data_IF_643451964991
#
_entry.id   IF_643451964991
#
_cell.length_a   1.000
_cell.length_b   1.000
_cell.length_c   1.000
_cell.angle_alpha   90.00
_cell.angle_beta   90.00
_cell.angle_gamma   90.00
#
_symmetry.space_group_name_H-M   'P 1'
#
loop_
_entity.id
_entity.type
_entity.pdbx_description
1 polymer ?
#
# COMPACT_ATOMS: atom_id res chain seq x y z
N UNK A 1 -0.43 -35.07 40.84
CA UNK A 1 -0.21 -33.52 40.58
C UNK A 1 0.43 -33.33 38.94
N UNK A 2 -1.02 -33.92 37.88
CA UNK A 2 -0.57 -33.93 36.79
C UNK A 2 -1.62 -33.67 35.89
N UNK A 3 -2.84 -32.08 35.74
CA UNK A 3 -3.31 -32.54 34.44
C UNK A 3 -3.80 -30.51 34.89
N UNK A 4 -2.56 -30.29 34.27
CA UNK A 4 -2.59 -28.97 33.70
C UNK A 4 -2.28 -28.65 32.34
N UNK A 5 -1.90 -29.01 30.99
CA UNK A 5 -1.41 -29.02 29.62
C UNK A 5 -2.47 -29.12 28.56
N UNK A 6 -3.20 -29.07 28.44
CA UNK A 6 -4.52 -29.35 27.79
C UNK A 6 -5.76 -28.07 27.12
N UNK A 7 -5.37 -26.86 28.39
CA UNK A 7 -6.15 -25.57 27.94
C UNK A 7 -5.93 -25.15 26.99
N UNK A 8 -4.76 -25.34 25.97
CA UNK A 8 -4.39 -24.53 24.62
C UNK A 8 -5.36 -25.10 23.37
N UNK A 9 -5.84 -26.14 23.67
CA UNK A 9 -6.62 -27.14 22.51
C UNK A 9 -7.91 -26.67 22.32
N UNK A 10 -8.65 -26.12 23.04
CA UNK A 10 -10.30 -25.54 23.66
C UNK A 10 -10.20 -24.33 22.44
N UNK A 11 -9.87 -23.87 21.65
CA UNK A 11 -10.33 -23.21 21.05
C UNK A 11 -11.19 -23.81 19.66
N UNK A 12 -12.54 -23.74 20.04
CA UNK A 12 -13.45 -25.61 19.60
C UNK A 12 -13.43 -25.56 18.45
N UNK A 13 -13.49 -26.80 18.08
CA UNK A 13 -13.79 -26.89 16.28
C UNK A 13 -14.93 -26.13 15.87
N UNK A 14 -15.84 -25.67 16.87
CA UNK A 14 -17.00 -24.79 16.09
C UNK A 14 -16.46 -23.08 15.50
N UNK A 15 -15.03 -23.01 15.71
CA UNK A 15 -14.24 -21.36 15.83
C UNK A 15 -13.30 -21.89 14.51
N UNK A 16 -12.89 -22.95 14.43
CA UNK A 16 -12.54 -23.82 12.73
C UNK A 16 -13.48 -23.86 12.00
N UNK A 17 -14.83 -24.16 12.36
CA UNK A 17 -15.82 -24.10 11.59
C UNK A 17 -16.29 -23.11 10.97
N UNK A 18 -16.67 -21.97 11.85
CA UNK A 18 -17.06 -20.89 12.14
C UNK A 18 -16.46 -20.11 11.19
N UNK A 19 -14.69 -19.98 10.94
CA UNK A 19 -14.10 -19.12 10.07
C UNK A 19 -13.93 -20.18 8.80
N UNK A 20 -13.98 -21.11 8.34
CA UNK A 20 -14.17 -22.35 7.38
C UNK A 20 -15.35 -21.18 6.62
N UNK A 21 -16.66 -21.85 7.27
CA UNK A 21 -17.78 -21.16 6.79
C UNK A 21 -17.48 -19.52 6.26
N UNK A 22 -17.23 -18.92 6.89
CA UNK A 22 -16.82 -17.58 6.74
C UNK A 22 -15.68 -16.98 5.55
N UNK A 23 -15.01 -17.88 5.67
CA UNK A 23 -13.95 -17.96 4.42
C UNK A 23 -15.20 -18.10 3.15
N UNK A 24 -15.68 -19.63 3.32
CA UNK A 24 -16.06 -20.08 1.97
C UNK A 24 -17.33 -18.70 1.30
N UNK A 25 -18.17 -17.82 2.66
CA UNK A 25 -19.23 -17.09 1.86
C UNK A 25 -18.79 -15.71 1.18
N UNK A 26 -17.16 -15.61 1.98
CA UNK A 26 -15.86 -14.79 0.61
C UNK A 26 -15.29 -15.22 -0.46
N UNK A 27 -15.51 -16.06 -0.91
CA UNK A 27 -15.16 -16.83 -1.66
C UNK A 27 -15.47 -16.75 -3.13
N UNK A 28 -17.06 -16.67 -2.81
CA UNK A 28 -17.42 -15.46 -4.66
C UNK A 28 -17.44 -14.15 -4.70
N UNK A 29 -17.07 -13.61 -3.52
CA UNK A 29 -16.49 -12.03 -3.80
C UNK A 29 -15.31 -11.48 -4.28
N UNK A 30 -14.24 -12.58 -3.45
CA UNK A 30 -13.13 -12.49 -4.35
C UNK A 30 -13.13 -12.82 -5.39
N UNK A 31 -14.02 -13.83 -5.98
CA UNK A 31 -13.72 -14.44 -7.36
C UNK A 31 -14.68 -13.81 -8.51
N UNK A 32 -15.11 -12.65 -8.10
CA UNK A 32 -15.54 -11.49 -8.49
C UNK A 32 -14.82 -10.59 -9.16
N UNK A 33 -14.06 -10.24 -7.28
CA UNK A 33 -12.76 -8.96 -7.87
C UNK A 33 -11.85 -9.69 -8.74
N UNK A 34 -11.77 -10.46 -8.27
CA UNK A 34 -10.29 -11.54 -9.61
C UNK A 34 -10.10 -11.24 -11.06
N UNK A 35 -11.89 -11.69 -11.26
CA UNK A 35 -12.58 -12.05 -12.53
C UNK A 35 -12.67 -10.19 -13.36
N UNK A 36 -13.08 -9.58 -12.07
CA UNK A 36 -12.65 -7.91 -12.88
C UNK A 36 -11.46 -7.57 -13.16
N UNK A 37 -10.65 -7.37 -12.00
CA UNK A 37 -9.02 -7.64 -12.45
C UNK A 37 -8.12 -8.01 -13.53
N UNK A 38 -8.79 -9.26 -13.66
CA UNK A 38 -8.20 -9.74 -15.02
C UNK A 38 -8.74 -9.64 -16.09
N UNK A 39 -10.40 -9.69 -16.68
CA UNK A 39 -11.29 -9.47 -17.79
C UNK A 39 -11.49 -8.29 -18.11
N UNK A 40 -11.41 -7.14 -17.41
CA UNK A 40 -12.20 -5.81 -17.40
C UNK A 40 -11.07 -5.30 -18.07
N UNK A 41 -11.84 -4.77 -19.37
CA UNK A 41 -10.94 -3.79 -20.32
C UNK A 41 -11.22 -2.25 -19.91
N UNK A 42 -11.34 -1.59 -18.69
CA UNK A 42 -11.52 -0.63 -18.14
C UNK A 42 -9.72 -0.83 -16.74
N UNK A 43 -9.16 -1.70 -16.87
CA UNK A 43 -8.09 -2.21 -15.96
C UNK A 43 -7.40 -2.21 -16.79
N UNK A 44 -6.46 -1.00 -17.16
CA UNK A 44 -5.53 -1.37 -17.65
C UNK A 44 -3.72 -1.35 -16.67
N UNK A 45 -3.10 -2.05 -16.85
CA UNK A 45 -2.40 -3.02 -15.90
C UNK A 45 -0.80 -2.75 -16.45
N UNK A 46 0.11 -2.37 -15.66
CA UNK A 46 1.71 -2.95 -15.67
C UNK A 46 2.54 -1.71 -16.05
N UNK A 47 1.52 -0.39 -16.66
CA UNK A 47 2.56 1.25 -16.48
C UNK A 47 3.56 0.92 -15.60
N UNK A 48 4.99 0.87 -16.37
CA UNK A 48 5.75 1.09 -15.36
C UNK A 48 6.49 2.61 -15.79
N UNK A 49 6.59 2.75 -13.98
CA UNK A 49 6.87 4.20 -13.84
C UNK A 49 8.62 4.27 -13.08
N UNK A 50 9.28 3.15 -13.21
CA UNK A 50 10.33 3.63 -12.39
C UNK A 50 11.51 2.16 -13.22
N UNK A 51 12.92 1.84 -12.20
CA UNK A 51 13.45 1.38 -12.92
C UNK A 51 13.43 -0.27 -12.25
N UNK A 52 12.77 -0.26 -10.96
CA UNK A 52 12.02 -1.74 -10.61
C UNK A 52 11.39 -2.54 -10.86
N UNK A 53 11.62 -4.11 -11.02
CA UNK A 53 10.29 -4.66 -11.56
C UNK A 53 8.80 -4.90 -11.04
N UNK A 54 9.28 -4.05 -9.97
CA UNK A 54 7.24 -4.05 -9.17
C UNK A 54 7.57 -1.91 -8.93
N UNK A 55 8.18 -1.53 -9.85
CA UNK A 55 7.74 -0.18 -9.90
C UNK A 55 6.62 -0.06 -11.48
N UNK A 56 5.42 -0.80 -10.95
CA UNK A 56 4.37 -0.71 -11.89
C UNK A 56 3.41 -0.28 -11.16
N UNK A 57 2.03 0.62 -11.96
CA UNK A 57 1.36 0.69 -11.63
C UNK A 57 -0.32 0.41 -12.40
N UNK A 58 -1.45 -0.03 -11.76
CA UNK A 58 -2.63 -0.42 -12.61
C UNK A 58 -3.21 0.96 -12.89
N UNK A 59 -4.10 1.42 -13.67
CA UNK A 59 -4.94 1.86 -13.73
C UNK A 59 -6.34 1.66 -14.11
N UNK A 60 -6.99 2.31 -12.99
CA UNK A 60 -9.16 1.77 -13.23
C UNK A 60 -9.62 2.74 -14.03
N UNK A 61 -9.89 2.59 -14.82
CA UNK A 61 -10.97 3.42 -16.06
C UNK A 61 -11.96 3.68 -15.65
N UNK A 62 -12.63 4.78 -15.15
CA UNK A 62 -14.44 5.04 -14.94
C UNK A 62 -14.80 4.29 -16.69
N UNK A 63 -15.96 3.88 -16.54
CA UNK A 63 -16.69 3.85 -18.25
C UNK A 63 -17.37 4.92 -19.02
N UNK A 64 -17.28 5.81 -18.00
CA UNK A 64 -17.72 6.54 -18.50
C UNK A 64 -16.70 7.83 -18.79
N UNK A 65 -15.84 8.23 -20.13
CA UNK A 65 -14.83 9.19 -19.77
C UNK A 65 -15.04 10.49 -20.36
N UNK A 66 -15.99 10.80 -20.23
CA UNK A 66 -16.69 12.26 -21.09
C UNK A 66 -16.01 13.33 -19.96
N UNK A 67 -15.13 14.09 -20.15
CA UNK A 67 -14.34 15.46 -19.66
C UNK A 67 -13.31 14.55 -19.12
N UNK A 68 -12.23 15.47 -17.67
CA UNK A 68 -11.27 15.47 -17.39
C UNK A 68 -12.15 15.01 -15.76
N UNK A 69 -11.74 13.83 -15.30
CA UNK A 69 -11.97 12.85 -14.24
C UNK A 69 -11.07 13.11 -13.12
N UNK A 70 -11.59 12.98 -11.89
CA UNK A 70 -11.04 13.70 -10.65
C UNK A 70 -10.05 11.67 -10.61
N UNK A 71 -8.76 12.09 -9.94
CA UNK A 71 -8.01 10.86 -9.96
C UNK A 71 -7.68 10.64 -8.49
N UNK A 72 -7.34 8.93 -8.12
CA UNK A 72 -7.10 8.80 -6.97
C UNK A 72 -5.67 8.26 -6.92
N UNK A 73 -4.37 8.45 -6.40
CA UNK A 73 -3.14 8.08 -6.21
C UNK A 73 -3.67 7.08 -5.18
N UNK A 74 -3.48 5.73 -5.37
CA UNK A 74 -3.71 4.53 -3.94
C UNK A 74 -1.84 4.05 -3.62
N UNK A 75 -1.99 4.58 -2.72
CA UNK A 75 -0.45 3.32 -2.08
C UNK A 75 -1.01 2.49 -1.25
N UNK A 76 -0.86 0.87 -1.68
CA UNK A 76 -1.21 -0.09 -1.18
C UNK A 76 -0.50 -0.69 0.24
N UNK A 77 -1.50 -1.32 0.87
CA UNK A 77 -0.76 -1.82 2.47
C UNK A 77 -0.19 -2.78 2.18
N UNK A 78 0.03 -3.78 3.36
CA UNK A 78 0.37 -5.30 3.40
C UNK A 78 1.37 -5.19 4.12
N UNK A 79 1.94 -4.69 5.49
CA UNK A 79 2.27 -4.78 6.50
C UNK A 79 4.15 -4.70 5.72
N UNK A 80 4.53 -3.52 5.01
CA UNK A 80 5.64 -3.41 4.22
C UNK A 80 5.80 -4.95 3.72
N UNK A 81 5.30 -6.04 3.52
CA UNK A 81 5.94 -7.36 3.42
C UNK A 81 5.17 -8.07 2.46
N UNK A 82 3.63 -8.01 2.51
CA UNK A 82 3.10 -8.39 1.33
C UNK A 82 2.39 -7.87 0.26
N UNK A 83 2.16 -6.74 0.46
CA UNK A 83 1.67 -5.82 -0.85
C UNK A 83 1.51 -5.98 -2.04
N UNK A 84 0.30 -5.95 -2.70
CA UNK A 84 0.57 -6.32 -3.68
C UNK A 84 -0.94 -5.10 -4.88
N UNK A 85 -0.42 -4.78 -5.76
CA UNK A 85 -1.33 -4.09 -6.64
C UNK A 85 -3.00 -4.14 -6.72
N UNK A 86 -3.04 -6.16 -6.97
CA UNK A 86 -4.68 -6.39 -6.88
C UNK A 86 -4.94 -6.28 -5.74
N UNK A 87 -4.56 -5.79 -4.02
CA UNK A 87 -5.31 -5.20 -2.95
C UNK A 87 -5.89 -4.21 -3.12
N UNK A 88 -5.90 -2.91 -4.50
CA UNK A 88 -6.56 -1.93 -4.83
C UNK A 88 -7.49 -2.26 -5.74
N UNK A 89 -7.90 -3.65 -6.54
CA UNK A 89 -8.61 -3.37 -7.35
C UNK A 89 -10.29 -3.64 -6.94
N UNK A 90 -10.55 -3.68 -5.29
CA UNK A 90 -12.04 -3.58 -5.19
C UNK A 90 -12.32 -2.04 -4.92
N UNK A 91 -11.33 -1.00 -4.40
CA UNK A 91 -11.68 0.29 -4.02
C UNK A 91 -11.21 0.70 -5.89
N UNK A 92 -10.36 0.54 -6.44
CA UNK A 92 -10.51 0.65 -7.86
C UNK A 92 -11.63 0.17 -8.66
N UNK A 93 -12.47 -0.61 -8.42
CA UNK A 93 -13.49 -0.75 -9.16
C UNK A 93 -14.61 0.16 -8.25
N UNK A 94 -14.98 0.20 -7.35
CA UNK A 94 -15.89 0.95 -6.75
C UNK A 94 -15.83 2.55 -6.95
N UNK A 95 -14.35 3.05 -7.08
CA UNK A 95 -14.32 4.32 -7.18
C UNK A 95 -14.51 4.39 -8.82
N UNK A 96 -14.15 3.71 -9.69
CA UNK A 96 -14.22 3.90 -11.20
C UNK A 96 -15.96 4.22 -11.87
N UNK A 97 -16.34 3.20 -10.69
CA UNK A 97 -18.08 3.28 -11.07
C UNK A 97 -18.93 4.30 -10.62
N UNK A 98 -17.78 5.32 -10.30
CA UNK A 98 -18.00 6.90 -9.20
C UNK A 98 -17.83 7.53 -10.42
N UNK A 99 -16.83 7.14 -11.58
CA UNK A 99 -16.98 7.94 -12.18
C UNK A 99 -15.53 8.82 -12.01
N UNK A 100 -14.31 8.28 -11.05
CA UNK A 100 -13.27 8.62 -10.37
C UNK A 100 -12.08 7.60 -11.12
N UNK A 101 -10.99 8.30 -11.70
CA UNK A 101 -9.99 7.56 -11.65
C UNK A 101 -9.25 6.72 -10.97
N UNK A 102 -8.44 5.60 -10.67
CA UNK A 102 -7.80 4.88 -9.66
C UNK A 102 -6.40 4.46 -10.26
N UNK A 103 -5.33 5.11 -9.95
CA UNK A 103 -3.81 4.66 -10.05
C UNK A 103 -3.53 4.33 -8.79
N UNK A 104 -3.33 2.84 -8.54
CA UNK A 104 -2.94 1.59 -7.12
C UNK A 104 -1.47 1.87 -8.24
N UNK A 105 -0.57 2.54 -7.22
CA UNK A 105 1.08 1.74 -7.06
C UNK A 105 1.44 1.30 -6.58
N UNK A 106 2.35 0.28 -7.21
CA UNK A 106 2.59 -0.96 -6.59
C UNK A 106 4.52 -0.66 -6.31
N UNK A 107 4.92 -0.76 -5.40
CA UNK A 107 5.87 -0.36 -4.41
C UNK A 107 6.88 -1.59 -4.32
N UNK A 108 8.06 -1.49 -3.81
CA UNK A 108 9.12 -2.87 -3.49
C UNK A 108 8.69 -2.91 -2.03
N UNK A 109 8.38 -4.54 -1.85
CA UNK A 109 8.32 -4.97 -0.81
C UNK A 109 9.58 -5.37 0.13
N UNK A 110 9.37 -5.10 1.30
CA UNK A 110 10.80 -5.35 2.39
C UNK A 110 10.94 -6.97 2.47
N UNK A 111 12.27 -7.51 2.77
CA UNK A 111 12.64 -8.73 2.81
C UNK A 111 11.91 -9.37 4.53
N UNK A 112 10.76 -10.45 3.28
CA UNK A 112 10.71 -11.32 4.92
C UNK A 112 10.71 -12.90 4.59
N UNK A 113 11.12 -13.47 5.63
CA UNK A 113 10.94 -15.14 5.29
C UNK A 113 9.59 -15.65 5.72
N UNK A 114 9.12 -15.43 4.66
CA UNK A 114 7.76 -15.87 4.86
C UNK A 114 7.49 -17.45 4.54
N UNK A 115 7.24 -18.46 5.55
CA UNK A 115 7.26 -20.00 4.81
C UNK A 115 7.97 -20.56 4.32
N UNK A 116 9.20 -20.27 4.69
CA UNK A 116 10.90 -21.29 4.23
C UNK A 116 11.21 -21.48 3.07
N UNK A 117 10.67 -20.62 2.20
CA UNK A 117 11.04 -20.16 0.74
C UNK A 117 11.82 -18.70 0.01
N UNK A 118 12.79 -18.60 -0.13
CA UNK A 118 13.17 -17.96 0.16
C UNK A 118 12.36 -16.85 -1.08
N UNK A 119 11.60 -15.59 -0.79
CA UNK A 119 11.20 -14.55 -1.57
C UNK A 119 12.42 -14.00 -2.27
N UNK A 120 12.74 -13.95 -3.35
CA UNK A 120 14.26 -13.75 -3.99
C UNK A 120 13.51 -12.64 -4.56
N UNK A 121 13.00 -11.13 -3.82
CA UNK A 121 12.79 -10.03 -4.45
C UNK A 121 13.24 -8.95 -3.83
N UNK A 122 13.62 -7.94 -4.81
CA UNK A 122 14.52 -7.01 -4.22
C UNK A 122 14.58 -5.95 -2.87
N UNK A 123 15.50 -5.89 -2.24
CA UNK A 123 15.96 -5.74 -0.94
C UNK A 123 15.35 -3.95 -0.49
N UNK A 124 14.66 -3.18 -0.08
CA UNK A 124 14.16 -2.49 0.03
C UNK A 124 14.12 -1.72 1.60
N UNK A 125 14.58 -0.30 2.32
CA UNK A 125 14.22 0.32 2.97
C UNK A 125 13.20 1.10 2.78
N UNK A 126 12.21 1.29 4.41
CA UNK A 126 11.13 2.23 3.86
C UNK A 126 11.48 3.60 3.44
N UNK A 127 12.83 4.27 3.25
CA UNK A 127 13.25 5.23 2.63
C UNK A 127 12.74 4.99 0.70
N UNK A 128 13.40 3.77 0.42
CA UNK A 128 13.52 3.68 -0.50
C UNK A 128 12.09 3.03 -1.15
N UNK A 129 11.03 2.49 -0.39
CA UNK A 129 9.15 2.81 -0.51
C UNK A 129 8.89 4.00 -0.81
N UNK A 130 9.29 4.76 0.12
CA UNK A 130 9.09 6.72 -0.15
C UNK A 130 9.32 7.06 -1.47
N UNK A 131 10.23 6.63 -1.69
CA UNK A 131 11.14 7.13 -3.17
C UNK A 131 10.31 6.72 -4.15
N UNK A 132 9.95 5.49 -3.98
CA UNK A 132 9.64 4.86 -5.17
C UNK A 132 7.95 5.08 -5.40
N UNK A 133 6.99 5.04 -3.93
CA UNK A 133 5.70 6.41 -3.79
C UNK A 133 6.10 7.29 -4.50
N UNK A 134 7.04 8.12 -4.44
CA UNK A 134 6.89 9.77 -4.96
C UNK A 134 7.43 9.73 -6.68
N UNK A 135 8.48 8.49 -7.18
CA UNK A 135 8.36 8.62 -8.34
C UNK A 135 6.83 8.24 -9.23
N UNK A 136 6.09 7.05 -8.11
CA UNK A 136 4.60 6.72 -8.60
C UNK A 136 3.67 7.78 -8.71
N UNK A 137 3.59 8.63 -7.48
CA UNK A 137 3.14 10.12 -7.58
C UNK A 137 3.63 10.98 -9.04
N UNK A 138 4.72 10.93 -9.26
CA UNK A 138 5.42 12.03 -9.90
C UNK A 138 5.03 11.77 -11.46
N UNK A 139 4.83 10.09 -11.58
CA UNK A 139 4.64 9.58 -12.94
C UNK A 139 2.86 9.87 -13.26
N UNK A 140 1.84 9.89 -12.14
CA UNK A 140 0.83 10.00 -11.88
C UNK A 140 0.11 11.53 -12.59
N UNK A 141 0.84 12.82 -11.78
CA UNK A 141 0.71 13.70 -11.94
C UNK A 141 1.44 14.39 -13.22
N UNK A 142 2.57 13.84 -14.03
CA UNK A 142 2.42 13.98 -15.43
C UNK A 142 1.97 13.33 -16.62
N UNK A 143 1.39 12.25 -16.09
CA UNK A 143 0.61 11.15 -17.23
C UNK A 143 -0.70 10.93 -17.37
N UNK A 144 -1.42 11.59 -16.20
CA UNK A 144 -2.77 11.42 -16.04
C UNK A 144 -3.55 11.92 -16.95
N UNK A 145 -2.97 13.03 -17.47
CA UNK A 145 -3.82 13.96 -18.56
C UNK A 145 -3.88 13.30 -19.82
N UNK A 146 -3.17 12.23 -20.31
CA UNK A 146 -3.17 11.23 -21.16
C UNK A 146 -4.33 10.18 -20.96
N UNK A 147 -4.85 9.88 -20.24
CA UNK A 147 -5.32 8.62 -19.64
C UNK A 147 -6.75 9.30 -19.18
N UNK A 148 -7.19 11.00 -19.52
CA UNK A 148 -8.41 11.58 -19.25
C UNK A 148 -8.70 12.09 -17.86
N UNK A 149 -7.23 11.61 -16.70
CA UNK A 149 -7.35 12.55 -15.44
C UNK A 149 -7.33 14.05 -15.63
N UNK A 150 -7.68 14.34 -14.46
CA UNK A 150 -7.91 15.53 -14.29
C UNK A 150 -6.41 16.57 -13.03
N UNK A 151 -5.12 17.20 -13.90
CA UNK A 151 -4.50 16.94 -13.28
C UNK A 151 -4.02 18.22 -11.93
N UNK A 152 -5.61 18.73 -12.02
CA UNK A 152 -5.78 19.84 -11.10
C UNK A 152 -6.74 19.39 -9.83
N UNK A 153 -7.10 17.71 -9.92
CA UNK A 153 -7.98 17.07 -9.05
C UNK A 153 -7.37 15.57 -8.83
N UNK A 154 -6.39 15.38 -8.52
CA UNK A 154 -5.58 14.17 -8.26
C UNK A 154 -5.67 14.59 -6.56
N UNK A 155 -5.51 13.42 -6.12
CA UNK A 155 -6.22 12.90 -4.44
C UNK A 155 -5.15 11.75 -4.14
N UNK A 156 -4.35 11.86 -2.98
CA UNK A 156 -3.60 10.71 -2.56
C UNK A 156 -4.86 9.57 -1.25
N UNK A 157 -4.26 8.60 -1.37
CA UNK A 157 -4.75 7.76 -0.65
C UNK A 157 -4.17 6.42 -0.35
N UNK A 158 -4.04 6.22 0.61
CA UNK A 158 -3.31 4.93 1.52
C UNK A 158 -3.51 4.12 2.02
N UNK A 159 -3.60 2.76 2.32
CA UNK A 159 -3.99 1.95 3.26
C UNK A 159 -2.90 1.22 4.45
N UNK A 160 -3.35 0.94 5.40
CA UNK A 160 -2.10 0.49 6.73
C UNK A 160 -0.74 1.47 6.52
N UNK A 161 0.06 0.36 5.57
CA UNK A 161 1.40 0.73 5.86
C UNK A 161 1.65 1.51 4.69
N UNK A 162 0.65 1.16 3.71
CA UNK A 162 0.72 2.01 1.89
C UNK A 162 -0.01 3.78 2.92
N UNK A 163 -0.38 3.75 4.01
CA UNK A 163 -0.83 5.06 4.45
C UNK A 163 -0.13 5.58 4.97
N UNK A 164 1.11 4.74 6.04
CA UNK A 164 2.55 5.71 6.63
C UNK A 164 3.65 5.62 4.87
N UNK A 165 3.43 5.25 4.47
CA UNK A 165 4.50 5.56 3.41
C UNK A 165 4.12 6.41 2.63
N UNK A 166 2.57 7.01 2.11
CA UNK A 166 2.17 7.87 1.44
C UNK A 166 2.21 9.46 2.33
N UNK A 167 2.16 9.26 3.44
CA UNK A 167 2.21 10.44 4.37
C UNK A 167 3.86 10.62 4.55
N UNK A 168 4.71 9.83 4.74
CA UNK A 168 6.07 10.11 4.45
C UNK A 168 6.38 10.59 3.39
N UNK A 169 5.84 10.49 2.17
CA UNK A 169 6.32 11.16 0.82
C UNK A 169 5.40 12.75 0.53
N UNK A 170 4.23 12.69 0.95
CA UNK A 170 4.06 13.94 1.20
C UNK A 170 5.30 14.77 2.01
N UNK A 171 5.32 14.35 3.23
CA UNK A 171 6.30 15.16 3.83
C UNK A 171 7.77 15.23 3.40
N UNK A 172 8.49 14.80 2.76
CA UNK A 172 9.39 14.14 2.49
C UNK A 172 9.23 15.40 1.09
N UNK A 173 8.35 15.49 0.28
CA UNK A 173 8.15 16.06 -1.21
C UNK A 173 8.42 17.66 -0.28
N UNK A 174 6.88 18.03 0.69
CA UNK A 174 7.78 19.57 1.29
C UNK A 174 8.37 20.01 1.74
N UNK A 175 9.21 18.93 2.28
CA UNK A 175 10.77 19.59 3.06
C UNK A 175 11.55 19.86 1.27
N UNK A 176 11.18 19.25 0.73
CA UNK A 176 12.14 19.52 -0.75
C UNK A 176 11.78 20.64 -1.48
N UNK A 177 10.70 20.84 -1.33
CA UNK A 177 9.49 21.85 -2.08
C UNK A 177 10.15 23.34 -1.05
N UNK A 178 10.16 23.47 0.15
CA UNK A 178 10.84 24.56 0.63
C UNK A 178 12.44 24.35 0.92
N UNK A 179 12.96 23.44 0.50
CA UNK A 179 14.67 23.52 0.17
C UNK A 179 14.99 24.18 -1.26
N UNK A 180 15.03 25.12 -1.51
CA UNK A 180 15.02 25.90 -3.29
C UNK A 180 16.16 25.15 -4.11
N UNK A 181 17.02 24.29 -3.53
CA UNK A 181 17.95 23.69 -4.20
C UNK A 181 17.59 22.54 -4.99
N UNK A 182 16.52 21.70 -4.32
CA UNK A 182 16.15 20.65 -4.76
C UNK A 182 15.15 20.82 -5.54
N UNK A 183 15.68 19.95 -7.08
CA UNK A 183 13.98 20.10 -8.40
C UNK A 183 13.29 18.92 -7.76
N UNK A 184 12.29 19.35 -7.89
CA UNK A 184 11.26 18.40 -7.25
C UNK A 184 10.22 17.96 -8.58
N UNK A 185 10.36 16.38 -8.23
CA UNK A 185 9.76 16.19 -10.33
C UNK A 185 7.82 16.09 -9.91
N UNK A 186 7.55 17.09 -9.23
CA UNK A 186 6.12 17.13 -8.90
C UNK A 186 5.71 18.02 -7.11
N UNK A 187 5.03 18.69 -7.36
CA UNK A 187 4.53 19.59 -6.31
C UNK A 187 3.45 18.88 -5.44
N UNK A 188 3.32 18.78 -4.48
CA UNK A 188 2.37 18.91 -2.59
C UNK A 188 1.04 20.05 -3.22
N UNK A 189 1.47 20.66 -3.63
CA UNK A 189 0.05 21.40 -4.52
C UNK A 189 -0.73 20.86 -5.29
N UNK A 190 -0.43 20.02 -6.09
CA UNK A 190 -0.79 19.23 -7.34
C UNK A 190 -2.10 18.47 -6.48
N UNK A 191 -1.80 17.75 -5.33
CA UNK A 191 -2.62 17.33 -4.56
C UNK A 191 -3.69 17.59 -3.38
N UNK A 192 -4.96 17.79 -4.08
CA UNK A 192 -5.95 18.28 -2.89
C UNK A 192 -6.64 17.68 -1.90
N UNK A 193 -6.22 16.68 -1.53
CA UNK A 193 -6.24 15.82 -0.39
C UNK A 193 -5.53 14.57 -0.13
N UNK A 194 -5.32 14.50 1.46
CA UNK A 194 -5.19 12.63 1.91
C UNK A 194 -5.58 12.40 2.42
N UNK A 195 -5.81 10.74 2.16
CA UNK A 195 -6.84 9.48 2.83
C UNK A 195 -6.20 8.72 3.64
N UNK A 196 -5.69 8.66 4.34
CA UNK A 196 -5.17 7.60 5.37
C UNK A 196 -5.90 6.78 6.32
N UNK A 197 -6.20 5.36 5.14
CA UNK A 197 -7.03 4.33 5.83
C UNK A 197 -6.45 3.42 6.99
N UNK A 198 -6.28 3.72 7.93
CA UNK A 198 -5.85 2.94 9.04
C UNK A 198 -4.29 2.64 9.34
N UNK A 199 -4.17 3.99 8.34
CA UNK A 199 -2.42 4.14 8.91
C UNK A 199 -1.96 3.71 10.35
N UNK A 200 -0.18 3.50 10.49
CA UNK A 200 0.22 4.03 11.44
C UNK A 200 1.17 4.63 11.17
N UNK A 201 1.31 5.63 12.38
CA UNK A 201 2.07 6.89 12.15
C UNK A 201 2.85 7.20 13.10
N UNK A 202 3.06 6.76 14.13
CA UNK A 202 3.75 6.91 15.20
C UNK A 202 4.43 5.38 15.52
N UNK A 203 5.36 4.87 15.03
CA UNK A 203 6.21 3.48 15.40
C UNK A 203 6.39 3.82 16.49
N UNK A 204 7.34 4.68 16.67
CA UNK A 204 8.60 4.83 17.81
C UNK A 204 7.62 4.03 19.31
N UNK A 205 6.55 4.87 19.71
CA UNK A 205 5.90 4.14 20.92
C UNK A 205 5.52 3.09 20.53
N UNK A 206 5.21 2.30 19.63
CA UNK A 206 4.50 0.97 19.45
C UNK A 206 6.05 -0.39 19.49
N UNK A 207 6.96 0.06 18.49
CA UNK A 207 7.85 -0.64 18.83
C UNK A 207 8.13 -1.08 20.67
N UNK A 208 8.72 0.41 21.52
CA UNK A 208 8.86 0.20 22.52
C UNK A 208 7.51 -0.70 23.74
N UNK A 209 6.26 -0.52 22.96
CA UNK A 209 4.99 -1.34 23.71
C UNK A 209 5.18 -2.84 22.83
N UNK A 210 5.70 -3.14 21.63
CA UNK A 210 5.49 -4.36 21.22
C UNK A 210 6.65 -5.37 21.48
N UNK A 211 7.97 -4.41 22.35
CA UNK A 211 9.53 -4.88 22.76
C UNK A 211 9.24 -5.63 24.10
N UNK A 212 7.50 -4.89 24.51
CA UNK A 212 7.20 -5.29 26.01
C UNK A 212 6.45 -6.35 26.13
N UNK A 213 5.89 -7.06 25.19
CA UNK A 213 4.68 -8.18 25.56
C UNK A 213 4.61 -9.14 24.46
N UNK A 214 5.48 -9.30 23.26
CA UNK A 214 5.46 -10.39 21.90
C UNK A 214 7.15 -10.30 21.41
N UNK A 215 7.28 -11.60 21.16
CA UNK A 215 8.92 -11.49 19.82
C UNK A 215 7.88 -11.05 18.58
N UNK A 216 6.87 -10.65 18.07
CA UNK A 216 6.50 -10.28 17.10
C UNK A 216 7.25 -8.71 16.66
N UNK A 217 7.85 -8.10 17.44
CA UNK A 217 8.67 -7.34 16.79
C UNK A 217 9.77 -7.72 15.97
N UNK A 218 10.35 -8.46 16.15
CA UNK A 218 11.42 -9.19 15.61
C UNK A 218 11.24 -9.35 13.51
N UNK A 219 9.68 -9.76 13.41
CA UNK A 219 9.28 -10.27 12.28
C UNK A 219 8.32 -9.36 11.56
N UNK A 220 8.01 -7.94 12.30
CA UNK A 220 7.54 -7.06 11.45
C UNK A 220 8.71 -5.78 11.93
N UNK A 221 9.09 -5.81 12.45
CA UNK A 221 10.35 -4.65 13.05
C UNK A 221 11.45 -4.89 13.36
N UNK A 222 12.19 -6.33 12.90
CA UNK A 222 13.62 -6.90 13.55
C UNK A 222 14.72 -6.41 12.68
N UNK A 223 14.44 -5.28 11.68
CA UNK A 223 15.58 -4.68 10.92
C UNK A 223 15.32 -3.31 11.23
N UNK A 224 14.50 -2.78 11.78
CA UNK A 224 13.82 -1.36 12.14
C UNK A 224 14.78 -0.52 13.04
N UNK A 225 15.54 -1.29 14.29
CA UNK A 225 16.07 -0.75 15.38
C UNK A 225 17.39 -0.69 15.01
N UNK A 226 17.90 -0.90 13.64
CA UNK A 226 19.77 -0.92 13.68
C UNK A 226 19.42 0.46 12.41
N UNK A 227 18.27 1.02 11.64
CA UNK A 227 17.84 2.14 11.27
C UNK A 227 17.91 3.39 11.52
N UNK A 228 17.37 3.56 12.75
CA UNK A 228 16.80 4.22 13.65
C UNK A 228 17.59 5.00 15.11
N UNK A 229 18.75 3.90 14.85
CA UNK A 229 20.01 4.22 15.90
C UNK A 229 20.65 5.46 15.48
N UNK A 230 21.09 5.92 14.09
CA UNK A 230 21.87 6.86 13.73
C UNK A 230 20.97 7.72 14.15
N UNK A 231 21.43 9.07 15.24
CA UNK A 231 21.49 10.10 15.56
C UNK A 231 20.41 10.27 16.58
N UNK A 232 21.29 9.95 17.93
CA UNK A 232 21.32 10.48 18.69
C UNK A 232 21.91 11.57 18.96
N UNK A 233 21.58 13.04 18.68
CA UNK A 233 22.36 14.33 19.21
C UNK A 233 22.63 13.48 20.96
#
# INVERSE_FOLDING_TARGET
MFSDHLSLFRVGYRWTVALGCYAVLLIPGFIQVGYYYFYSSQVRRGFVYGDQPRNRLDLYLPKNMNGPKPVVAFVTGGAWIIGYKALGSLLGQQLSERDIIVACIDYRLRKTVLLGGWVNFPQGTISDMVKEASQGISFICNKIAEYGGDPNRIYLMGQSAGAHIAACTLLEQAIKEADAEQRACWSVSQIKAYFGLSGGYNFLKLVDHFHSRVHVADIVFGTCTASWKGNKV
#
